data_IF_736262989875
#
_entry.id   IF_736262989875
#
_cell.length_a   1.000
_cell.length_b   1.000
_cell.length_c   1.000
_cell.angle_alpha   90.00
_cell.angle_beta   90.00
_cell.angle_gamma   90.00
#
_symmetry.space_group_name_H-M   'P 1'
#
loop_
_entity.id
_entity.type
_entity.pdbx_description
1 polymer ?
#
# COMPACT_ATOMS: atom_id res chain seq x y z
N UNK A 1 56.79 -51.56 -6.59
CA UNK A 1 55.34 -50.82 -7.33
C UNK A 1 54.37 -51.10 -7.05
N UNK A 2 53.62 -50.37 -6.33
CA UNK A 2 51.68 -50.98 -6.45
C UNK A 2 51.01 -50.01 -5.87
N UNK A 3 50.22 -49.16 -6.86
CA UNK A 3 49.48 -48.17 -6.90
C UNK A 3 48.27 -48.45 -5.53
N UNK A 4 47.85 -47.44 -4.75
CA UNK A 4 46.94 -46.24 -4.86
C UNK A 4 45.39 -46.82 -5.15
N UNK A 5 44.57 -46.61 -3.99
CA UNK A 5 43.35 -46.06 -4.18
C UNK A 5 42.89 -45.70 -2.90
N UNK A 6 42.88 -44.76 -2.76
CA UNK A 6 42.16 -43.85 -1.24
C UNK A 6 41.08 -43.55 -1.93
N UNK A 7 39.91 -43.50 -1.62
CA UNK A 7 38.53 -43.24 -2.25
C UNK A 7 38.16 -41.76 -1.25
N UNK A 8 38.40 -41.00 -1.61
CA UNK A 8 37.99 -39.73 -1.11
C UNK A 8 36.18 -39.45 -1.18
N UNK A 9 35.48 -39.28 -0.34
CA UNK A 9 34.41 -39.47 -0.21
C UNK A 9 34.35 -37.87 0.13
N UNK A 10 33.87 -37.04 -1.12
CA UNK A 10 33.39 -35.50 -1.31
C UNK A 10 31.86 -35.29 -0.95
N UNK A 11 31.61 -35.48 0.74
CA UNK A 11 30.43 -34.72 0.83
C UNK A 11 30.13 -33.60 0.43
N UNK A 12 29.59 -33.23 -1.06
CA UNK A 12 29.20 -31.66 -1.31
C UNK A 12 27.91 -31.58 -0.21
N UNK A 13 28.10 -31.04 0.06
CA UNK A 13 27.71 -30.00 1.64
C UNK A 13 26.71 -28.67 0.34
N UNK A 14 25.48 -28.99 -0.35
CA UNK A 14 24.53 -28.57 -0.90
C UNK A 14 24.39 -27.13 -0.33
N UNK A 15 25.10 -26.62 -0.05
CA UNK A 15 24.81 -25.12 0.69
C UNK A 15 23.38 -24.90 0.00
N UNK A 16 22.43 -24.75 0.34
CA UNK A 16 21.53 -23.94 0.09
C UNK A 16 21.55 -22.75 0.23
N UNK A 17 22.49 -21.85 -0.45
CA UNK A 17 22.63 -20.37 -0.25
C UNK A 17 20.44 -19.94 -0.68
N UNK A 18 20.17 -19.47 0.55
CA UNK A 18 18.86 -18.67 0.59
C UNK A 18 19.23 -17.83 -0.50
N UNK A 19 18.87 -17.90 -1.58
CA UNK A 19 18.70 -16.72 -2.48
C UNK A 19 16.99 -16.11 -2.43
N UNK A 20 17.84 -14.72 -1.75
CA UNK A 20 16.72 -14.08 -1.75
C UNK A 20 15.43 -14.24 -2.99
N UNK A 21 14.56 -14.07 -1.94
CA UNK A 21 13.21 -14.14 -3.16
C UNK A 21 12.77 -12.54 -3.75
N UNK A 22 13.22 -12.49 -4.85
CA UNK A 22 13.27 -11.13 -5.59
C UNK A 22 12.26 -10.55 -5.52
N UNK A 23 11.03 -11.56 -5.77
CA UNK A 23 9.52 -11.12 -5.50
C UNK A 23 9.27 -10.52 -4.17
N UNK A 24 9.32 -11.96 -3.62
CA UNK A 24 9.63 -10.87 -1.65
C UNK A 24 10.00 -9.82 -1.11
N UNK A 25 11.42 -9.57 -1.73
CA UNK A 25 12.11 -8.61 -1.84
C UNK A 25 11.18 -6.91 -2.38
N UNK A 26 10.84 -7.26 -3.79
CA UNK A 26 9.75 -6.01 -4.96
C UNK A 26 8.67 -6.08 -3.64
N UNK A 27 7.89 -6.94 -3.30
CA UNK A 27 6.53 -6.89 -2.20
C UNK A 27 7.18 -6.23 -1.60
N UNK A 28 7.91 -6.13 -0.52
CA UNK A 28 8.40 -5.77 1.21
C UNK A 28 8.43 -4.22 0.48
N UNK A 29 9.59 -4.01 -0.48
CA UNK A 29 9.99 -2.75 -0.87
C UNK A 29 8.63 -1.38 -1.25
N UNK A 30 7.83 -2.34 -2.09
CA UNK A 30 6.88 -1.57 -2.51
C UNK A 30 5.46 -1.25 -1.14
N UNK A 31 5.45 -2.21 -0.10
CA UNK A 31 4.93 -2.58 0.98
C UNK A 31 5.20 -1.42 2.08
N UNK A 32 6.65 -1.14 1.77
CA UNK A 32 7.48 -0.73 3.18
C UNK A 32 7.41 0.96 2.57
N UNK A 33 7.14 1.58 1.28
CA UNK A 33 7.06 2.52 1.06
C UNK A 33 5.72 3.40 1.61
N UNK A 34 6.26 4.59 1.50
CA UNK A 34 5.14 5.48 2.52
C UNK A 34 4.40 6.28 1.30
N UNK A 35 4.76 7.01 0.62
CA UNK A 35 4.40 7.82 -0.58
C UNK A 35 5.08 7.22 -2.00
N UNK A 36 4.49 7.97 -3.30
CA UNK A 36 4.63 8.07 -4.62
C UNK A 36 6.08 8.79 -5.10
N UNK A 37 6.73 9.79 -4.22
CA UNK A 37 7.30 10.96 -4.25
C UNK A 37 6.75 12.16 -5.83
N UNK A 38 5.70 11.56 -5.65
CA UNK A 38 5.04 13.09 -6.28
C UNK A 38 3.34 12.86 -5.73
N UNK A 39 2.99 13.76 -6.22
CA UNK A 39 1.30 14.11 -5.31
C UNK A 39 0.45 13.14 -6.56
N UNK A 40 -0.36 12.85 -5.68
CA UNK A 40 -1.48 11.90 -6.40
C UNK A 40 -2.43 11.82 -6.27
N UNK A 41 -3.69 11.40 -7.04
CA UNK A 41 -4.82 11.67 -7.49
C UNK A 41 -5.19 9.84 -7.24
N UNK A 42 -5.90 9.29 -6.52
CA UNK A 42 -6.47 8.12 -6.50
C UNK A 42 -8.03 8.10 -6.15
N UNK A 43 -8.42 7.31 -7.02
CA UNK A 43 -10.36 6.83 -7.01
C UNK A 43 -9.87 5.49 -6.28
N UNK A 44 -10.68 5.54 -5.72
CA UNK A 44 -11.00 4.15 -4.25
C UNK A 44 -12.17 3.84 -4.04
N UNK A 45 -12.12 2.33 -4.68
CA UNK A 45 -13.40 1.98 -4.18
C UNK A 45 -13.06 1.11 -3.03
N UNK A 46 -14.23 0.50 -2.50
CA UNK A 46 -14.21 -0.41 -0.78
C UNK A 46 -15.96 -0.78 -1.31
N UNK A 47 -15.27 -2.25 -1.35
CA UNK A 47 -16.61 -3.45 -1.02
C UNK A 47 -16.62 -3.85 -0.02
N UNK A 48 -17.57 -4.01 0.81
CA UNK A 48 -17.64 -4.67 2.13
C UNK A 48 -19.01 -5.55 1.97
N UNK A 49 -18.29 -7.06 1.98
CA UNK A 49 -19.25 -8.16 1.86
C UNK A 49 -20.54 -7.59 2.59
N UNK A 50 -21.93 -7.81 2.33
CA UNK A 50 -22.59 -7.70 2.59
C UNK A 50 -23.67 -5.93 2.44
N UNK A 51 -22.64 -5.17 2.29
CA UNK A 51 -23.08 -3.92 2.11
C UNK A 51 -22.90 -3.15 0.72
N UNK A 52 -23.48 -2.27 0.06
CA UNK A 52 -23.49 -1.46 -1.12
C UNK A 52 -21.56 -0.63 -0.71
N UNK A 53 -21.08 -0.67 -1.99
CA UNK A 53 -19.72 -0.29 -2.42
C UNK A 53 -19.52 0.88 -2.12
N UNK A 54 -18.47 1.72 -1.26
CA UNK A 54 -18.45 3.20 -1.25
C UNK A 54 -17.02 3.13 -2.24
N UNK A 55 -16.94 4.50 -2.74
CA UNK A 55 -16.35 5.51 -3.80
C UNK A 55 -15.83 6.65 -3.02
N UNK A 56 -14.07 7.19 -3.01
CA UNK A 56 -13.94 8.90 -3.03
C UNK A 56 -13.08 8.64 -3.76
N UNK A 57 -12.32 9.85 -4.10
CA UNK A 57 -11.34 10.50 -4.69
C UNK A 57 -10.36 10.58 -2.85
N UNK A 58 -9.32 10.59 -3.12
CA UNK A 58 -8.07 10.56 -2.33
C UNK A 58 -6.94 11.62 -3.12
N UNK A 59 -7.08 12.72 -2.46
CA UNK A 59 -5.87 14.09 -3.42
C UNK A 59 -4.55 13.85 -2.28
N UNK A 60 -3.54 13.51 -2.99
CA UNK A 60 -2.14 13.50 -1.62
C UNK A 60 -1.33 14.62 -2.60
N UNK A 61 -1.20 15.36 -1.14
CA UNK A 61 0.32 15.84 -1.83
C UNK A 61 1.57 15.98 -0.55
N UNK A 62 1.11 15.33 0.07
CA UNK A 62 2.12 15.31 1.45
C UNK A 62 1.35 14.40 2.45
N UNK A 63 2.14 13.86 3.45
CA UNK A 63 1.21 13.22 4.99
C UNK A 63 0.80 14.51 5.44
N UNK A 64 1.28 15.73 5.25
CA UNK A 64 0.33 17.09 6.13
C UNK A 64 -0.50 17.52 5.42
N UNK A 65 -0.74 17.31 4.28
CA UNK A 65 -1.60 18.02 3.41
C UNK A 65 -2.29 16.65 2.61
N UNK A 66 -3.29 16.54 2.46
CA UNK A 66 -4.60 15.73 1.55
C UNK A 66 -5.91 15.67 2.10
N UNK A 67 -6.19 15.41 0.85
CA UNK A 67 -7.70 15.48 1.13
C UNK A 67 -8.49 14.42 0.56
N UNK A 68 -9.44 13.81 1.22
CA UNK A 68 -10.65 13.02 0.50
C UNK A 68 -12.08 13.66 0.48
N UNK A 69 -12.55 13.14 -0.73
CA UNK A 69 -13.72 13.58 -1.12
C UNK A 69 -14.85 12.28 -1.62
N UNK A 70 -15.76 11.83 -0.51
CA UNK A 70 -16.56 11.11 -0.68
C UNK A 70 -17.34 11.10 -2.29
N UNK A 71 -17.62 10.28 -3.07
CA UNK A 71 -18.13 10.22 -4.39
C UNK A 71 -19.38 9.76 -4.33
N UNK A 72 -19.54 8.80 -3.67
CA UNK A 72 -20.63 7.25 -3.58
C UNK A 72 -20.60 6.97 -2.21
N UNK A 73 -21.69 6.61 -1.14
CA UNK A 73 -22.84 7.89 -1.15
C UNK A 73 -21.58 9.19 -0.81
N UNK A 74 -22.76 10.18 -1.28
CA UNK A 74 -21.74 11.33 -1.01
C UNK A 74 -21.79 12.02 0.92
N UNK A 75 -20.43 12.18 1.18
CA UNK A 75 -20.32 12.97 2.39
C UNK A 75 -19.51 13.97 2.87
N UNK A 76 -19.29 13.97 4.05
CA UNK A 76 -18.15 15.59 4.37
C UNK A 76 -17.05 15.12 3.65
N UNK A 77 -16.39 16.14 3.26
CA UNK A 77 -14.74 15.90 2.56
C UNK A 77 -13.93 16.18 3.74
N UNK A 78 -12.74 15.68 3.83
CA UNK A 78 -11.95 15.82 4.82
C UNK A 78 -10.72 15.95 4.43
N UNK A 79 -10.38 16.86 5.76
CA UNK A 79 -8.86 17.43 5.06
C UNK A 79 -8.30 17.42 6.17
N UNK A 80 -6.48 17.06 5.98
CA UNK A 80 -5.50 16.98 6.85
C UNK A 80 -4.53 18.08 6.36
N UNK A 81 -4.61 19.21 7.10
CA UNK A 81 -3.65 20.30 6.52
C UNK A 81 -3.00 20.53 8.52
N UNK A 82 -1.44 20.66 7.95
CA UNK A 82 -0.75 21.14 9.04
C UNK A 82 -1.13 20.86 10.15
N UNK A 83 -1.40 19.43 10.72
CA UNK A 83 -1.25 18.63 11.69
C UNK A 83 -2.80 18.72 12.52
N UNK A 84 -3.60 19.17 11.97
CA UNK A 84 -5.02 19.24 12.18
C UNK A 84 -5.98 18.79 11.25
N UNK A 85 -7.45 17.77 11.41
CA UNK A 85 -8.12 16.95 10.57
C UNK A 85 -8.96 18.04 10.74
N UNK A 86 -9.50 18.47 9.20
CA UNK A 86 -10.94 19.05 9.10
C UNK A 86 -11.79 18.53 8.29
N UNK A 87 -12.93 18.82 8.13
CA UNK A 87 -14.07 18.40 8.16
C UNK A 87 -15.13 19.69 7.12
N UNK A 88 -15.38 19.31 5.99
CA UNK A 88 -16.24 20.25 4.91
C UNK A 88 -17.84 19.34 5.01
N UNK A 89 -18.89 20.16 5.41
CA UNK A 89 -20.21 19.36 4.98
C UNK A 89 -20.33 20.14 3.62
N UNK A 90 -19.89 20.96 3.23
CA UNK A 90 -20.32 22.04 1.88
C UNK A 90 -19.36 22.01 0.74
N UNK A 91 -18.64 20.82 0.42
CA UNK A 91 -18.18 20.31 -0.61
C UNK A 91 -16.24 21.57 -0.76
N UNK A 92 -16.24 21.65 0.45
CA UNK A 92 -14.64 22.57 0.85
C UNK A 92 -14.80 24.08 0.97
N UNK A 93 -16.37 24.76 1.15
CA UNK A 93 -16.39 25.78 0.87
C UNK A 93 -16.09 26.86 2.42
N UNK A 94 -16.36 25.62 3.30
CA UNK A 94 -16.29 25.94 4.91
C UNK A 94 -15.43 24.92 5.43
N UNK A 95 -14.76 25.17 6.58
CA UNK A 95 -13.61 23.67 7.03
C UNK A 95 -13.74 23.89 8.67
N UNK A 96 -14.59 23.10 8.90
CA UNK A 96 -14.73 22.48 10.79
C UNK A 96 -13.63 21.94 11.17
N UNK A 97 -12.63 21.98 11.92
CA UNK A 97 -11.34 21.83 12.51
C UNK A 97 -12.33 20.41 13.82
N UNK A 98 -11.95 19.35 13.26
CA UNK A 98 -12.02 17.87 13.94
C UNK A 98 -11.33 17.83 14.85
N UNK A 99 -10.08 17.50 14.94
CA UNK A 99 -8.93 17.56 15.88
C UNK A 99 -7.53 17.65 15.58
N UNK A 100 -6.76 18.30 16.71
CA UNK A 100 -5.40 17.98 16.11
C UNK A 100 -4.65 16.87 16.24
N UNK A 101 -3.77 16.46 14.94
CA UNK A 101 -3.28 15.37 15.46
C UNK A 101 -1.46 15.44 15.29
N UNK A 102 -0.79 14.60 15.61
CA UNK A 102 0.89 14.55 15.87
C UNK A 102 0.84 13.61 15.09
N UNK A 103 1.12 14.56 13.49
CA UNK A 103 1.43 13.78 12.31
C UNK A 103 2.62 12.78 12.59
N UNK A 104 4.00 13.73 12.59
CA UNK A 104 5.46 13.41 12.86
C UNK A 104 5.18 12.02 13.65
N UNK A 105 4.97 12.20 14.94
CA UNK A 105 4.65 10.94 15.98
C UNK A 105 4.13 9.58 15.58
N UNK A 106 2.98 10.00 14.98
CA UNK A 106 1.82 9.01 13.55
C UNK A 106 2.63 8.37 12.77
N UNK A 107 3.71 9.24 12.01
CA UNK A 107 4.32 8.93 11.00
C UNK A 107 5.42 7.54 11.17
N UNK A 108 6.14 7.65 12.62
CA UNK A 108 6.90 6.64 12.95
C UNK A 108 6.24 5.63 13.47
N UNK A 109 5.72 6.00 14.44
CA UNK A 109 4.87 4.35 14.46
C UNK A 109 4.06 3.97 13.50
N UNK A 110 3.62 4.73 12.35
CA UNK A 110 3.12 3.84 10.92
C UNK A 110 4.31 3.06 10.28
N UNK A 111 5.35 3.76 10.42
CA UNK A 111 6.58 3.07 10.04
C UNK A 111 7.16 1.81 10.50
N UNK A 112 6.68 1.72 11.98
CA UNK A 112 7.49 0.87 12.44
C UNK A 112 6.02 -0.37 12.53
N UNK A 113 5.01 -0.31 12.89
CA UNK A 113 4.24 -0.78 12.38
C UNK A 113 3.88 -1.33 11.16
N UNK A 114 4.16 -0.34 9.81
CA UNK A 114 4.45 -1.27 8.52
C UNK A 114 5.78 -2.60 8.74
N UNK A 115 7.07 -2.44 9.38
CA UNK A 115 7.99 -3.22 9.50
C UNK A 115 7.85 -3.98 9.91
N UNK A 116 6.84 -4.39 11.28
CA UNK A 116 6.66 -5.41 11.79
C UNK A 116 5.31 -6.24 11.42
N UNK A 117 4.58 -5.71 10.25
CA UNK A 117 3.42 -6.10 9.53
C UNK A 117 4.40 -7.31 8.41
N UNK A 118 5.35 -6.40 7.52
CA UNK A 118 6.40 -7.03 6.58
C UNK A 118 7.19 -8.44 7.49
N UNK A 119 7.31 -8.67 8.41
CA UNK A 119 7.83 -9.97 8.68
C UNK A 119 7.16 -10.76 8.46
N UNK A 120 5.13 -10.57 8.42
CA UNK A 120 4.51 -11.81 8.23
C UNK A 120 4.12 -12.02 6.65
N UNK A 121 4.91 -11.17 5.90
CA UNK A 121 4.82 -11.21 4.65
C UNK A 121 5.32 -13.00 3.80
N UNK A 122 4.23 -12.95 3.17
CA UNK A 122 4.16 -14.56 2.44
C UNK A 122 3.50 -14.92 1.21
N UNK A 123 3.82 -15.74 0.89
CA UNK A 123 2.86 -16.34 -0.59
C UNK A 123 3.09 -15.56 -1.69
N UNK A 124 4.11 -15.01 -1.77
CA UNK A 124 4.49 -13.91 -2.91
C UNK A 124 4.30 -14.20 -4.37
N UNK A 125 3.95 -13.62 -5.31
CA UNK A 125 3.43 -13.82 -6.47
C UNK A 125 3.75 -12.77 -7.69
N UNK A 126 4.74 -13.06 -8.35
CA UNK A 126 4.94 -11.80 -9.54
C UNK A 126 4.59 -11.95 -10.92
N UNK A 127 3.45 -11.14 -11.74
CA UNK A 127 3.87 -11.44 -12.87
C UNK A 127 3.72 -10.17 -13.80
N UNK A 128 3.59 -10.23 -14.88
CA UNK A 128 3.92 -9.02 -16.06
C UNK A 128 2.47 -9.03 -16.44
N UNK A 129 1.97 -7.71 -16.42
CA UNK A 129 0.51 -7.34 -17.17
C UNK A 129 0.61 -5.99 -18.36
N UNK A 130 -0.23 -5.59 -18.77
CA UNK A 130 -0.37 -4.51 -19.94
C UNK A 130 -2.03 -3.93 -19.11
N UNK A 131 -1.64 -2.81 -18.65
CA UNK A 131 -2.59 -1.94 -18.03
C UNK A 131 -2.95 -0.99 -19.38
N UNK A 132 -3.84 -0.82 -19.90
CA UNK A 132 -4.15 0.37 -20.87
C UNK A 132 -3.06 0.88 -21.76
N UNK A 133 -2.60 -0.24 -22.06
CA UNK A 133 -1.15 0.01 -23.18
C UNK A 133 0.40 -0.11 -22.38
N UNK A 134 -0.01 -0.15 -21.38
CA UNK A 134 1.20 0.40 -20.64
C UNK A 134 1.72 -1.46 -20.09
N UNK A 135 2.92 -1.40 -19.98
CA UNK A 135 3.22 -2.87 -19.43
C UNK A 135 3.50 -2.32 -17.81
N UNK A 136 3.21 -3.39 -16.77
CA UNK A 136 3.52 -3.42 -15.83
C UNK A 136 3.63 -4.73 -15.10
N UNK A 137 4.46 -4.68 -13.88
CA UNK A 137 4.85 -5.94 -13.09
C UNK A 137 3.70 -6.00 -11.97
N UNK A 138 2.65 -6.93 -11.98
CA UNK A 138 2.19 -7.45 -10.64
C UNK A 138 2.77 -8.05 -10.05
N UNK A 139 2.75 -7.53 -8.22
CA UNK A 139 3.47 -7.92 -7.07
C UNK A 139 2.39 -8.48 -6.17
N UNK A 140 2.37 -9.11 -5.80
CA UNK A 140 1.25 -9.95 -4.89
C UNK A 140 1.91 -10.66 -3.44
N UNK A 141 1.46 -10.70 -2.44
CA UNK A 141 1.66 -11.10 -1.44
C UNK A 141 0.62 -11.22 0.07
N UNK A 142 0.54 -12.14 0.62
CA UNK A 142 -0.40 -12.37 2.28
C UNK A 142 0.68 -11.57 3.04
N UNK A 143 -0.23 -11.19 3.94
CA UNK A 143 0.68 -10.04 5.03
C UNK A 143 -0.74 -10.25 6.44
N UNK A 144 -0.02 -10.12 7.06
CA UNK A 144 -1.00 -10.18 8.65
C UNK A 144 -0.72 -8.31 8.82
N UNK A 145 -1.83 -7.78 9.30
CA UNK A 145 -1.99 -6.38 9.78
C UNK A 145 -2.56 -6.27 11.21
N UNK A 146 -1.44 -6.28 12.40
CA UNK A 146 -1.58 -6.53 13.90
C UNK A 146 -1.81 -5.47 14.27
N UNK A 147 -2.19 -3.95 13.64
CA UNK A 147 -2.63 -2.85 14.47
C UNK A 147 -4.39 -2.63 14.68
N UNK A 148 -4.18 -2.89 15.84
CA UNK A 148 -6.11 -3.03 16.20
C UNK A 148 -6.58 -4.47 16.06
N UNK A 149 -7.67 -4.49 14.97
CA UNK A 149 -8.08 -6.15 14.92
C UNK A 149 -6.91 -6.78 13.80
N UNK A 150 -6.39 -7.80 14.25
CA UNK A 150 -6.07 -8.86 13.38
C UNK A 150 -6.77 -8.81 12.22
N UNK A 151 -5.98 -8.73 10.88
CA UNK A 151 -6.51 -9.23 9.51
C UNK A 151 -5.60 -9.72 9.02
N UNK A 152 -6.11 -10.57 8.05
CA UNK A 152 -5.20 -11.57 6.95
C UNK A 152 -5.40 -10.69 5.58
N UNK A 153 -4.67 -10.10 4.91
CA UNK A 153 -4.47 -9.10 3.55
C UNK A 153 -4.08 -9.73 2.66
N UNK A 154 -4.46 -10.18 1.29
CA UNK A 154 -4.11 -10.19 0.19
C UNK A 154 -3.58 -8.77 -0.72
N UNK A 155 -2.62 -8.50 -0.55
CA UNK A 155 -2.36 -7.07 -1.52
C UNK A 155 -1.95 -7.34 -2.65
N UNK A 156 -1.99 -6.59 -3.53
CA UNK A 156 -1.65 -6.99 -4.80
C UNK A 156 -1.27 -5.28 -5.35
N UNK A 157 0.06 -4.94 -5.99
CA UNK A 157 0.09 -3.86 -6.76
C UNK A 157 0.65 -4.07 -8.12
N UNK A 158 -0.15 -3.52 -9.06
CA UNK A 158 0.55 -2.95 -10.51
C UNK A 158 1.73 -1.71 -10.81
N UNK A 159 2.65 -2.23 -10.91
CA UNK A 159 4.03 -1.42 -10.80
C UNK A 159 4.24 -0.92 -12.46
N UNK A 160 3.79 0.27 -12.66
CA UNK A 160 4.70 0.68 -14.46
C UNK A 160 6.06 0.86 -14.19
N UNK A 161 6.70 -0.04 -15.55
CA UNK A 161 8.25 -0.71 -15.71
C UNK A 161 8.72 0.51 -16.40
N UNK A 162 8.45 1.41 -16.48
CA UNK A 162 9.09 2.84 -17.25
C UNK A 162 9.50 3.51 -16.22
N UNK A 163 8.89 3.80 -14.81
CA UNK A 163 9.26 4.53 -13.73
C UNK A 163 9.01 4.19 -12.46
N UNK A 164 8.62 2.84 -11.85
CA UNK A 164 7.77 2.44 -11.11
C UNK A 164 7.03 2.82 -10.59
N UNK A 165 6.20 3.54 -10.71
CA UNK A 165 4.94 3.82 -10.41
C UNK A 165 3.69 2.99 -9.83
N UNK A 166 3.08 2.71 -8.68
CA UNK A 166 2.04 1.94 -8.56
C UNK A 166 1.08 2.23 -9.14
N UNK A 167 0.36 1.83 -10.42
CA UNK A 167 -0.71 2.66 -10.94
C UNK A 167 -2.55 2.40 -10.49
N UNK A 168 -2.34 1.19 -9.47
CA UNK A 168 -2.99 0.59 -9.16
C UNK A 168 -2.96 -0.45 -7.94
N UNK A 169 -3.79 -0.43 -6.94
CA UNK A 169 -3.61 -1.42 -5.53
C UNK A 169 -4.53 -1.89 -5.49
N UNK A 170 -4.90 -2.97 -5.16
CA UNK A 170 -6.04 -3.98 -4.75
C UNK A 170 -5.83 -4.92 -3.27
N UNK A 171 -6.36 -4.69 -2.42
CA UNK A 171 -6.24 -4.96 -0.80
C UNK A 171 -7.48 -5.96 -0.29
N UNK A 172 -7.65 -7.20 -0.91
CA UNK A 172 -8.42 -7.68 0.03
C UNK A 172 -8.32 -8.36 1.41
N UNK A 173 -8.66 -8.18 1.92
CA UNK A 173 -9.20 -8.22 3.88
C UNK A 173 -9.92 -8.49 3.77
N UNK A 174 -9.79 -9.82 5.10
CA UNK A 174 -10.29 -10.85 6.13
C UNK A 174 -9.61 -10.88 7.34
N UNK A 175 -11.17 -10.06 8.24
CA UNK A 175 -10.82 -10.00 9.24
C UNK A 175 -11.89 -10.84 10.21
N UNK A 176 -12.17 -11.16 11.90
CA UNK A 176 -13.29 -12.34 12.00
C UNK A 176 -14.64 -12.07 11.53
N UNK A 177 -15.08 -10.74 11.65
CA UNK A 177 -16.26 -10.14 11.14
C UNK A 177 -16.36 -9.70 9.90
N UNK A 178 -15.67 -9.37 9.30
CA UNK A 178 -15.67 -8.63 7.78
C UNK A 178 -14.71 -8.96 6.80
N UNK A 179 -15.61 -9.17 5.54
CA UNK A 179 -14.54 -9.26 4.39
C UNK A 179 -14.90 -7.64 3.45
N UNK A 180 -13.17 -7.54 2.82
CA UNK A 180 -13.67 -6.02 2.56
C UNK A 180 -12.46 -6.16 0.90
N UNK A 181 -13.15 -5.68 0.09
CA UNK A 181 -12.06 -5.94 -1.03
C UNK A 181 -11.80 -4.09 -0.96
N UNK A 182 -10.59 -3.46 -1.29
CA UNK A 182 -10.39 -2.19 -1.53
C UNK A 182 -9.52 -1.83 -2.97
N UNK A 183 -10.17 -1.61 -3.62
CA UNK A 183 -9.38 -1.14 -5.10
C UNK A 183 -8.39 0.49 -5.48
N UNK A 184 -7.66 0.56 -5.49
CA UNK A 184 -7.09 2.10 -6.13
C UNK A 184 -6.43 2.19 -7.39
N UNK A 185 -7.46 3.57 -7.97
CA UNK A 185 -6.73 3.43 -9.29
C UNK A 185 -5.94 5.08 -8.90
N UNK A 186 -4.60 5.04 -9.55
CA UNK A 186 -3.66 5.87 -8.61
C UNK A 186 -3.08 6.73 -10.06
N UNK A 187 -2.94 7.75 -9.94
CA UNK A 187 -2.83 8.73 -10.84
C UNK A 187 -1.77 9.94 -10.49
N UNK A 188 -0.44 9.86 -11.39
CA UNK A 188 -0.12 11.17 -10.83
C UNK A 188 -0.62 12.77 -11.14
N UNK A 189 -0.49 13.67 -10.05
CA UNK A 189 -1.04 15.11 -10.24
C UNK A 189 -0.33 15.48 -9.86
N UNK A 190 0.93 16.22 -10.60
CA UNK A 190 1.94 16.74 -10.08
C UNK A 190 1.66 18.17 -9.96
N UNK A 191 0.32 18.95 -10.95
CA UNK A 191 -0.07 20.09 -10.27
C UNK A 191 -1.28 20.09 -9.44
N UNK A 192 -1.75 19.31 -8.38
CA UNK A 192 -2.51 19.07 -7.25
C UNK A 192 -1.99 20.35 -6.74
N UNK A 193 -3.46 20.92 -6.47
CA UNK A 193 -3.59 22.13 -5.25
C UNK A 193 -4.42 21.64 -4.48
N UNK A 194 -4.10 21.99 -2.84
CA UNK A 194 -5.33 21.52 -1.64
C UNK A 194 -5.27 22.68 -1.26
N UNK A 195 -7.21 23.11 -0.60
CA UNK A 195 -7.36 23.74 -0.03
C UNK A 195 -6.56 23.99 1.56
N UNK A 196 -6.41 25.58 1.80
CA UNK A 196 -5.52 25.76 2.61
C UNK A 196 -6.78 26.56 4.08
N UNK A 197 -7.07 26.26 4.94
CA UNK A 197 -8.13 26.69 5.62
C UNK A 197 -7.30 27.51 6.66
N UNK A 198 -7.82 28.75 6.87
CA UNK A 198 -7.11 29.63 8.18
C UNK A 198 -7.65 29.04 9.28
#
# INVERSE_FOLDING_TARGET
MKAIAAGAILLAVSGQASLADPCQDKFTELYLQLDQGVPTKTAVTTEFKGAPATTNDFLYLNQDHYLTVPTSPAGPWVLGYGNVLYQSSDEGKTWAKVREMDTAQNADGARQAKMDNAATIRNTACSEEEVSGEPVDVVAADITVSQGMVTENRYTYWVRKSDGFIVKAVYDTKAPNFEMLTTQVIEKAPELTLPTPE
#
